data_IF_346048529824
#
_entry.id   IF_346048529824
#
_cell.length_a   1.000
_cell.length_b   1.000
_cell.length_c   1.000
_cell.angle_alpha   90.00
_cell.angle_beta   90.00
_cell.angle_gamma   90.00
#
_symmetry.space_group_name_H-M   'P 1'
#
loop_
_entity.id
_entity.type
_entity.pdbx_description
1 polymer ?
#
# COMPACT_ATOMS: atom_id res chain seq x y z
N UNK A 1 1.28 -19.97 7.33
CA UNK A 1 2.00 -20.22 6.18
C UNK A 1 0.97 -18.76 5.76
N UNK A 2 1.72 -17.55 5.60
CA UNK A 2 1.05 -16.78 4.67
C UNK A 2 0.36 -16.98 3.13
N UNK A 3 -0.46 -16.29 2.58
CA UNK A 3 -1.30 -16.44 1.56
C UNK A 3 -0.25 -16.42 0.44
N UNK A 4 1.10 -15.63 0.44
CA UNK A 4 2.11 -15.37 -0.49
C UNK A 4 3.10 -16.47 -0.68
N UNK A 5 2.76 -17.13 0.73
CA UNK A 5 4.16 -18.64 0.33
C UNK A 5 2.93 -19.52 0.03
N UNK A 6 1.50 -20.16 0.19
CA UNK A 6 1.18 -20.99 -0.75
C UNK A 6 0.92 -20.55 -1.92
N UNK A 7 0.91 -19.38 -2.56
CA UNK A 7 0.78 -18.94 -3.96
C UNK A 7 1.48 -19.06 -4.39
N UNK A 8 3.21 -19.00 -3.75
CA UNK A 8 4.37 -19.37 -4.64
C UNK A 8 4.73 -20.63 -4.69
N UNK A 9 3.51 -21.80 -4.38
CA UNK A 9 3.59 -23.02 -4.50
C UNK A 9 3.07 -23.30 -5.43
N UNK A 10 2.25 -22.82 -6.13
CA UNK A 10 1.76 -23.22 -6.92
C UNK A 10 2.13 -22.97 -8.25
N UNK A 11 1.60 -23.83 -9.19
CA UNK A 11 2.64 -24.39 -11.24
C UNK A 11 2.09 -22.63 -11.44
N UNK A 12 3.35 -22.14 -12.29
CA UNK A 12 2.77 -21.05 -13.15
C UNK A 12 1.67 -20.32 -14.14
N UNK A 13 0.80 -21.48 -14.87
CA UNK A 13 -0.16 -20.97 -15.09
C UNK A 13 -1.34 -21.04 -14.41
N UNK A 14 -1.03 -21.98 -13.25
CA UNK A 14 -2.38 -21.61 -12.51
C UNK A 14 -2.34 -20.43 -11.23
N UNK A 15 -0.90 -19.99 -10.75
CA UNK A 15 -1.08 -18.45 -9.86
C UNK A 15 -0.91 -17.94 -11.16
N UNK A 16 -0.90 -17.70 -12.40
CA UNK A 16 -1.33 -16.28 -12.81
C UNK A 16 -2.82 -16.36 -13.55
N UNK A 17 -3.37 -17.15 -13.49
CA UNK A 17 -4.86 -17.51 -13.39
C UNK A 17 -5.51 -17.01 -12.03
N UNK A 18 -5.19 -17.49 -11.20
CA UNK A 18 -5.63 -17.09 -9.50
C UNK A 18 -5.10 -15.82 -9.52
N UNK A 19 -4.24 -15.46 -9.71
CA UNK A 19 -3.34 -13.51 -8.95
C UNK A 19 -4.74 -12.69 -8.97
N UNK A 20 -5.63 -12.83 -10.36
CA UNK A 20 -6.24 -11.20 -10.33
C UNK A 20 -7.31 -11.82 -9.98
N UNK A 21 -7.63 -12.94 -9.21
CA UNK A 21 -9.28 -12.85 -8.32
C UNK A 21 -8.28 -12.85 -6.61
N UNK A 22 -6.77 -13.62 -6.28
CA UNK A 22 -6.78 -13.01 -5.11
C UNK A 22 -6.53 -11.68 -4.42
N UNK A 23 -6.41 -10.46 -5.91
CA UNK A 23 -6.30 -9.37 -5.41
C UNK A 23 -7.38 -8.95 -4.51
N UNK A 24 -8.59 -9.30 -5.07
CA UNK A 24 -9.29 -8.60 -4.32
C UNK A 24 -9.90 -9.24 -3.23
N UNK A 25 -8.90 -10.49 -2.78
CA UNK A 25 -9.30 -10.95 -1.20
C UNK A 25 -8.68 -10.17 0.00
N UNK A 26 -8.23 -9.10 -0.15
CA UNK A 26 -8.21 -7.66 0.48
C UNK A 26 -9.37 -6.57 -0.06
N UNK A 27 -10.48 -6.33 0.93
CA UNK A 27 -11.42 -5.89 0.83
C UNK A 27 -10.42 -4.09 0.11
N UNK A 28 -10.32 -3.39 1.60
CA UNK A 28 -9.29 -2.52 1.38
C UNK A 28 -8.39 -2.24 0.35
N UNK A 29 -7.59 -3.10 0.41
CA UNK A 29 -6.62 -3.43 -1.36
C UNK A 29 -7.39 -3.15 -2.37
N UNK A 30 -8.02 -3.78 -2.60
CA UNK A 30 -9.32 -3.85 -3.71
C UNK A 30 -9.61 -2.33 -4.05
N UNK A 31 -10.42 -2.11 -3.10
CA UNK A 31 -11.02 -0.32 -2.91
C UNK A 31 -9.73 0.40 -3.38
N UNK A 32 -8.67 0.85 -2.70
CA UNK A 32 -7.53 1.24 -3.36
C UNK A 32 -7.04 1.07 -4.72
N UNK A 33 -7.19 0.15 -4.99
CA UNK A 33 -6.48 -0.07 -6.60
C UNK A 33 -7.76 0.51 -7.73
N UNK A 34 -9.20 0.52 -7.46
CA UNK A 34 -10.20 1.19 -8.09
C UNK A 34 -9.49 2.55 -8.43
N UNK A 35 -9.14 3.19 -7.21
CA UNK A 35 -8.87 4.67 -7.42
C UNK A 35 -7.47 5.39 -8.01
N UNK A 36 -6.76 3.94 -8.22
CA UNK A 36 -5.53 4.51 -8.60
C UNK A 36 -5.66 3.93 -10.25
N UNK A 37 -6.82 3.21 -10.82
CA UNK A 37 -6.85 2.75 -12.08
C UNK A 37 -7.41 3.74 -12.98
N UNK A 38 -8.05 4.53 -12.72
CA UNK A 38 -8.39 5.99 -13.59
C UNK A 38 -6.90 6.85 -13.99
N UNK A 39 -5.64 6.58 -13.44
CA UNK A 39 -4.16 7.32 -12.98
C UNK A 39 -3.31 6.53 -14.41
N UNK A 40 -3.50 5.29 -14.41
CA UNK A 40 -2.37 4.26 -14.80
C UNK A 40 -3.29 3.20 -15.79
N UNK A 41 -3.35 4.16 -17.34
CA UNK A 41 -4.68 2.98 -18.21
C UNK A 41 -3.42 2.06 -18.63
N UNK A 42 -1.78 2.65 -19.33
CA UNK A 42 -0.94 1.57 -19.99
C UNK A 42 0.35 1.67 -19.05
N UNK A 43 0.70 0.76 -18.24
CA UNK A 43 2.28 1.01 -17.44
C UNK A 43 3.07 -0.06 -17.95
N UNK A 44 2.82 -0.59 -19.26
CA UNK A 44 4.20 -1.22 -19.88
C UNK A 44 5.26 -0.42 -20.25
N UNK A 45 6.41 -1.09 -20.11
CA UNK A 45 7.54 0.17 -20.17
C UNK A 45 7.86 0.87 -19.40
N UNK A 46 6.80 0.85 -18.20
CA UNK A 46 7.51 1.85 -16.96
C UNK A 46 7.87 1.67 -15.93
N UNK A 47 8.79 2.54 -15.07
CA UNK A 47 9.58 1.65 -13.82
C UNK A 47 8.90 2.38 -12.63
N UNK A 48 8.38 1.51 -11.82
CA UNK A 48 7.33 1.58 -11.06
C UNK A 48 8.14 1.01 -9.50
N UNK A 49 7.64 2.29 -8.45
CA UNK A 49 8.39 1.96 -7.43
C UNK A 49 7.10 1.66 -6.23
N UNK A 50 7.51 0.52 -5.52
CA UNK A 50 6.18 0.63 -4.55
C UNK A 50 6.95 0.67 -2.79
N UNK A 51 6.90 1.90 -2.31
CA UNK A 51 7.10 1.84 -1.22
C UNK A 51 6.44 1.55 0.08
N UNK A 52 7.01 0.72 1.15
CA UNK A 52 6.46 -0.33 1.93
C UNK A 52 5.75 -1.22 1.32
N UNK A 53 6.90 -2.27 0.14
CA UNK A 53 5.64 -3.70 -0.41
C UNK A 53 5.41 -4.44 -0.40
N UNK A 54 5.74 -4.62 0.97
CA UNK A 54 5.65 -5.54 2.22
C UNK A 54 5.77 -7.44 1.28
N UNK A 55 4.89 -8.10 1.32
CA UNK A 55 5.39 -9.39 0.63
C UNK A 55 4.69 -9.10 -1.00
N UNK A 56 5.12 -7.84 -1.62
CA UNK A 56 4.75 -7.27 -2.91
C UNK A 56 3.91 -7.75 -3.76
N UNK A 57 2.66 -8.66 -3.31
CA UNK A 57 1.45 -9.22 -3.74
C UNK A 57 0.73 -8.40 -4.82
N UNK A 58 0.55 -6.86 -3.86
CA UNK A 58 -0.43 -6.10 -4.77
C UNK A 58 0.28 -5.58 -5.92
N UNK A 59 1.13 -5.24 -5.59
CA UNK A 59 2.27 -4.07 -7.13
C UNK A 59 2.57 -5.13 -8.06
N UNK A 60 2.58 -6.55 -8.01
CA UNK A 60 3.70 -7.25 -8.91
C UNK A 60 2.19 -7.28 -9.60
N UNK A 61 0.68 -6.38 -9.61
CA UNK A 61 -0.24 -6.60 -11.13
C UNK A 61 1.09 -6.14 -12.15
N UNK A 62 1.31 -4.71 -12.23
CA UNK A 62 2.31 -3.68 -12.59
C UNK A 62 3.90 -4.55 -13.33
N UNK A 63 3.64 -5.19 -12.92
CA UNK A 63 5.25 -6.17 -13.16
C UNK A 63 4.30 -7.24 -14.64
N UNK A 64 2.59 -7.65 -14.01
CA UNK A 64 2.38 -8.48 -14.86
C UNK A 64 1.67 -7.72 -16.39
N UNK A 65 1.51 -6.60 -15.87
CA UNK A 65 1.36 -5.45 -16.96
C UNK A 65 2.32 -4.70 -18.00
N UNK A 66 3.68 -5.81 -17.76
CA UNK A 66 5.06 -5.60 -18.04
C UNK A 66 5.82 -3.84 -18.11
N UNK A 67 5.37 -3.51 -16.91
CA UNK A 67 6.13 -2.53 -16.40
C UNK A 67 7.31 -3.04 -15.55
N UNK A 68 8.53 -2.20 -14.91
CA UNK A 68 9.66 -2.65 -14.16
C UNK A 68 9.00 -1.60 -13.28
N UNK A 69 9.21 -3.29 -11.61
CA UNK A 69 8.70 -2.94 -10.57
C UNK A 69 9.84 -2.89 -9.66
N UNK A 70 10.60 -1.70 -8.88
CA UNK A 70 11.32 -1.62 -7.99
C UNK A 70 10.31 -1.76 -6.53
N UNK A 71 10.46 -3.00 -5.50
CA UNK A 71 9.69 -2.54 -4.39
C UNK A 71 10.79 -2.78 -3.04
N UNK A 72 10.39 -1.47 -2.31
CA UNK A 72 11.47 -1.37 -0.71
C UNK A 72 10.81 -1.50 0.42
N UNK A 73 11.67 -2.38 0.99
CA UNK A 73 10.55 -2.33 2.51
C UNK A 73 11.64 -2.65 3.87
N UNK A 74 11.36 -2.51 4.83
CA UNK A 74 12.44 -2.56 5.92
C UNK A 74 12.26 -4.21 6.76
N UNK A 75 11.45 -4.92 5.80
CA UNK A 75 11.55 -6.04 6.48
C UNK A 75 11.85 -7.36 5.46
N UNK A 76 13.11 -7.47 6.13
CA UNK A 76 13.79 -8.83 5.51
C UNK A 76 12.98 -10.28 4.69
N UNK A 77 11.66 -10.28 5.64
CA UNK A 77 11.09 -11.84 6.06
C UNK A 77 10.37 -11.30 4.53
N UNK A 78 9.64 -10.27 4.86
CA UNK A 78 8.56 -9.67 3.33
C UNK A 78 9.67 -9.86 2.30
N UNK A 79 10.42 -8.89 2.09
CA UNK A 79 10.77 -9.04 0.76
C UNK A 79 11.23 -10.26 0.03
N UNK A 80 11.58 -11.36 1.46
CA UNK A 80 11.94 -12.55 0.47
C UNK A 80 10.31 -13.51 -0.01
N UNK A 81 9.82 -13.11 0.70
CA UNK A 81 8.47 -13.76 0.24
C UNK A 81 7.85 -13.10 -0.86
N UNK A 82 8.15 -11.34 -0.86
CA UNK A 82 7.83 -10.48 -2.15
C UNK A 82 8.26 -11.63 -3.62
N UNK A 83 9.86 -11.77 -3.43
CA UNK A 83 10.86 -12.52 -4.52
C UNK A 83 9.89 -13.59 -4.70
N UNK A 84 9.94 -14.72 -3.71
CA UNK A 84 9.18 -15.90 -3.71
C UNK A 84 7.72 -15.76 -4.76
N UNK A 85 7.02 -14.92 -4.35
CA UNK A 85 5.62 -14.56 -5.02
C UNK A 85 5.93 -13.99 -6.27
N UNK A 86 7.09 -12.78 -6.67
CA UNK A 86 7.10 -12.46 -8.21
C UNK A 86 7.94 -14.31 -8.88
N UNK A 87 8.37 -14.79 -8.50
CA UNK A 87 9.00 -16.19 -9.23
C UNK A 87 7.73 -17.29 -9.14
N UNK A 88 6.55 -17.36 -8.06
CA UNK A 88 5.36 -17.91 -8.67
C UNK A 88 4.78 -17.48 -9.99
N UNK A 89 4.35 -16.17 -9.75
CA UNK A 89 3.76 -15.81 -11.19
C UNK A 89 4.71 -15.58 -12.75
N UNK A 90 5.63 -15.56 -12.22
CA UNK A 90 6.93 -16.10 -13.65
C UNK A 90 6.95 -13.86 -14.02
N UNK A 91 7.43 -13.09 -12.95
CA UNK A 91 7.40 -12.11 -13.08
C UNK A 91 9.26 -11.34 -12.42
N UNK A 92 9.68 -12.38 -11.90
CA UNK A 92 10.87 -12.35 -11.25
C UNK A 92 11.96 -11.56 -11.57
N UNK A 93 11.82 -11.57 -13.37
CA UNK A 93 13.03 -10.67 -14.43
C UNK A 93 12.46 -9.29 -14.41
N UNK A 94 11.07 -8.74 -13.78
CA UNK A 94 10.56 -7.47 -14.09
C UNK A 94 10.81 -7.15 -12.24
N UNK A 95 10.65 -7.81 -11.69
CA UNK A 95 10.05 -7.65 -10.28
C UNK A 95 11.52 -7.25 -9.05
N UNK A 96 12.21 -6.15 -8.75
CA UNK A 96 13.25 -6.23 -7.87
C UNK A 96 12.48 -5.60 -6.61
N UNK A 97 13.47 -6.13 -5.79
CA UNK A 97 13.30 -5.96 -3.90
C UNK A 97 14.43 -5.69 -3.13
N UNK A 98 14.58 -4.38 -2.77
CA UNK A 98 15.74 -3.47 -1.79
C UNK A 98 14.98 -3.87 -0.07
N UNK A 99 16.06 -3.82 0.47
CA UNK A 99 15.59 -4.02 2.25
C UNK A 99 16.11 -1.92 1.96
N UNK A 100 15.38 -1.37 2.05
CA UNK A 100 15.58 0.34 2.26
C UNK A 100 14.61 0.93 3.51
N UNK A 101 14.37 2.26 3.96
CA UNK A 101 13.71 3.14 4.84
C UNK A 101 13.08 4.07 3.76
N UNK A 102 11.65 3.93 3.55
CA UNK A 102 10.70 4.68 3.21
C UNK A 102 11.27 6.15 3.17
N UNK A 103 12.24 6.90 4.55
CA UNK A 103 12.61 7.69 4.81
C UNK A 103 13.88 8.07 3.69
N UNK A 104 14.62 7.23 3.47
CA UNK A 104 15.46 7.44 2.91
C UNK A 104 15.70 6.45 1.95
N UNK A 105 15.46 6.76 0.96
CA UNK A 105 15.41 6.22 -0.60
C UNK A 105 16.57 5.83 -0.95
N UNK A 106 17.62 5.24 -1.31
CA UNK A 106 18.73 5.13 -1.65
C UNK A 106 19.18 5.00 -3.16
N UNK A 107 18.12 5.54 -3.60
CA UNK A 107 17.67 5.67 -5.34
C UNK A 107 18.03 6.97 -6.21
N UNK A 108 18.29 6.69 -7.39
CA UNK A 108 18.82 7.98 -7.65
C UNK A 108 17.25 8.57 -8.29
N UNK A 109 17.57 10.29 -8.25
CA UNK A 109 16.59 11.07 -8.35
C UNK A 109 15.96 10.55 -10.46
N UNK A 110 14.80 11.23 -10.89
CA UNK A 110 14.21 11.48 -11.82
C UNK A 110 14.01 9.83 -12.85
N UNK A 111 13.92 8.66 -11.46
CA UNK A 111 14.06 7.44 -11.95
C UNK A 111 12.56 6.47 -12.79
N UNK A 112 11.86 7.05 -11.56
CA UNK A 112 10.25 6.48 -11.34
C UNK A 112 9.19 7.40 -12.51
N UNK A 113 8.43 6.54 -12.92
CA UNK A 113 6.78 7.39 -13.57
C UNK A 113 6.18 6.99 -12.65
N UNK A 114 6.19 6.06 -12.18
CA UNK A 114 4.78 5.98 -10.96
C UNK A 114 5.53 5.32 -9.00
N UNK A 115 5.64 5.95 -8.46
CA UNK A 115 5.36 5.98 -6.98
C UNK A 115 4.26 5.13 -6.38
N UNK A 116 3.80 4.47 -5.66
CA UNK A 116 2.76 3.93 -4.90
C UNK A 116 3.24 3.46 -3.45
N UNK A 117 2.55 4.18 -2.78
CA UNK A 117 2.86 4.24 -1.24
C UNK A 117 1.30 3.79 -0.81
N UNK A 118 1.33 2.68 -0.01
CA UNK A 118 -0.06 1.77 0.15
C UNK A 118 -0.19 1.80 1.71
N UNK A 119 -0.85 2.91 3.20
CA UNK A 119 -1.21 3.14 4.15
C UNK A 119 0.44 2.19 4.51
N UNK A 120 1.29 3.27 4.45
CA UNK A 120 3.01 2.98 4.68
C UNK A 120 3.21 4.42 5.26
N UNK A 121 2.87 5.65 4.87
CA UNK A 121 3.64 6.49 5.48
C UNK A 121 3.46 7.00 6.68
N UNK A 122 1.73 6.50 7.57
CA UNK A 122 1.85 6.67 8.94
C UNK A 122 2.75 5.72 10.01
N UNK A 123 3.44 4.96 8.95
CA UNK A 123 4.50 4.33 10.10
C UNK A 123 5.49 5.08 9.82
N UNK A 124 5.91 5.87 8.89
CA UNK A 124 6.90 6.48 8.49
C UNK A 124 7.52 7.69 9.51
N UNK A 125 8.50 7.51 10.87
CA UNK A 125 8.82 8.38 11.53
C UNK A 125 9.00 9.66 10.92
N UNK A 126 10.10 9.88 9.88
CA UNK A 126 9.81 11.34 9.02
C UNK A 126 9.57 11.02 8.27
N UNK A 127 8.29 11.33 7.98
CA UNK A 127 7.12 11.41 6.68
C UNK A 127 7.70 12.27 5.87
N UNK A 128 8.02 13.22 6.35
CA UNK A 128 8.22 14.60 4.94
C UNK A 128 9.30 14.34 3.98
N UNK A 129 10.50 13.47 5.01
CA UNK A 129 11.79 13.06 4.34
C UNK A 129 10.95 12.17 3.52
N UNK A 130 10.28 11.28 3.90
CA UNK A 130 9.64 10.18 2.83
C UNK A 130 8.97 10.69 1.67
N UNK A 131 7.99 11.79 1.84
CA UNK A 131 7.80 12.36 0.68
C UNK A 131 8.35 13.26 -0.20
N UNK A 132 9.71 13.75 0.36
CA UNK A 132 10.34 14.76 -0.52
C UNK A 132 11.50 13.36 -1.36
N UNK A 133 11.55 12.38 -0.28
CA UNK A 133 12.26 11.03 -0.91
C UNK A 133 11.68 10.49 -2.24
N UNK A 134 10.34 10.82 -1.99
CA UNK A 134 9.33 9.82 -3.40
C UNK A 134 9.20 11.19 -4.42
N UNK A 135 9.48 12.26 -4.10
CA UNK A 135 9.22 13.64 -4.98
C UNK A 135 10.72 13.42 -5.68
N UNK A 136 11.82 13.27 -5.28
CA UNK A 136 13.22 13.39 -5.85
C UNK A 136 13.12 12.18 -6.44
N UNK A 137 12.59 10.98 -6.35
CA UNK A 137 12.87 9.51 -7.34
C UNK A 137 11.94 9.39 -8.89
N UNK A 138 10.80 10.36 -8.42
CA UNK A 138 9.87 10.44 -9.64
C UNK A 138 10.56 11.40 -10.61
N UNK A 139 10.17 10.92 -11.91
CA UNK A 139 10.09 11.67 -13.09
C UNK A 139 9.77 13.42 -13.05
N UNK A 140 10.03 14.00 -13.85
CA UNK A 140 9.16 15.43 -13.64
C UNK A 140 7.81 14.56 -15.17
N UNK A 141 6.70 15.07 -14.11
CA UNK A 141 5.20 14.17 -14.94
C UNK A 141 5.30 13.23 -14.24
N UNK A 142 6.57 12.32 -13.26
CA UNK A 142 5.55 11.11 -13.08
C UNK A 142 4.89 11.42 -11.73
N UNK A 143 3.88 10.00 -11.37
CA UNK A 143 3.01 10.26 -10.29
C UNK A 143 3.39 9.43 -9.33
N UNK A 144 2.63 10.38 -8.01
CA UNK A 144 2.64 9.58 -6.81
C UNK A 144 1.19 9.16 -6.67
N UNK A 145 0.99 7.90 -6.22
CA UNK A 145 -0.33 7.11 -5.64
C UNK A 145 -0.10 6.56 -4.15
N UNK A 146 -0.64 7.77 -3.53
CA UNK A 146 -0.36 7.51 -1.65
C UNK A 146 -2.00 6.98 -1.18
N UNK A 147 -1.96 6.32 -0.07
CA UNK A 147 -3.02 5.90 0.55
C UNK A 147 -2.55 6.19 2.09
N UNK A 148 -3.06 6.59 3.15
CA UNK A 148 -3.01 6.50 4.66
C UNK A 148 -4.29 6.58 5.31
N UNK A 149 -4.22 6.54 6.14
CA UNK A 149 -5.36 6.28 7.31
C UNK A 149 -6.01 7.95 7.54
N UNK A 150 -7.33 7.90 7.44
CA UNK A 150 -7.89 9.35 7.68
C UNK A 150 -8.38 9.63 8.94
N UNK A 151 -7.82 10.40 9.68
CA UNK A 151 -7.90 11.56 11.17
C UNK A 151 -9.61 11.71 11.64
N UNK A 152 -10.08 12.13 10.18
CA UNK A 152 -11.71 12.62 10.21
C UNK A 152 -12.62 11.61 9.99
N UNK A 153 -12.02 10.00 9.88
CA UNK A 153 -12.93 9.02 9.57
C UNK A 153 -14.03 8.77 11.14
N UNK A 154 -15.27 7.92 10.98
CA UNK A 154 -16.12 7.34 11.85
C UNK A 154 -15.44 6.31 11.80
N UNK A 155 -14.88 6.12 12.70
CA UNK A 155 -14.93 4.63 13.33
C UNK A 155 -16.27 3.53 13.16
N UNK A 156 -16.83 2.41 12.14
CA UNK A 156 -17.54 2.08 12.52
C UNK A 156 -18.45 0.93 13.68
N UNK A 157 -17.42 0.89 14.01
CA UNK A 157 -17.76 0.04 15.62
C UNK A 157 -17.07 0.98 17.27
N UNK A 158 -15.79 1.43 16.93
CA UNK A 158 -15.44 2.62 17.87
C UNK A 158 -14.15 1.54 18.79
N UNK A 159 -14.04 0.06 18.81
CA UNK A 159 -13.73 -0.41 20.00
C UNK A 159 -12.31 -0.43 19.16
N UNK A 160 -11.45 -0.24 18.38
CA UNK A 160 -10.65 -0.10 18.31
C UNK A 160 -9.52 0.98 18.82
N UNK A 161 -10.20 2.11 18.93
CA UNK A 161 -10.01 3.54 19.80
C UNK A 161 -9.94 2.98 21.11
N UNK A 162 -11.12 2.48 21.93
CA UNK A 162 -10.56 2.44 23.27
C UNK A 162 -9.40 1.45 23.29
N UNK A 163 -8.86 0.77 22.70
CA UNK A 163 -7.53 -0.18 23.31
C UNK A 163 -6.42 0.33 23.40
N UNK A 164 -5.66 -0.27 24.61
CA UNK A 164 -4.31 0.59 24.45
C UNK A 164 -3.64 0.27 23.72
N UNK A 165 -2.71 1.38 23.33
CA UNK A 165 -1.26 0.67 22.40
C UNK A 165 -0.77 -0.81 22.27
N UNK A 166 -0.55 -0.97 23.19
CA UNK A 166 -0.14 -2.47 23.34
C UNK A 166 -1.58 -3.56 22.83
N UNK A 167 -2.47 -3.59 23.84
CA UNK A 167 -3.54 -4.56 22.92
C UNK A 167 -4.09 -4.12 21.55
N UNK A 168 -3.57 -2.91 20.65
CA UNK A 168 -3.67 -2.49 19.41
C UNK A 168 -2.67 -2.98 18.61
N UNK A 169 -1.41 -3.13 19.11
CA UNK A 169 -0.48 -3.94 18.83
C UNK A 169 -0.48 -5.64 18.44
N UNK A 170 -1.05 -5.84 20.00
CA UNK A 170 -1.55 -7.68 20.26
C UNK A 170 -2.90 -7.91 19.45
N UNK A 171 -3.40 -6.83 18.81
CA UNK A 171 -5.06 -7.64 18.01
C UNK A 171 -4.72 -7.31 17.03
N UNK A 172 -3.80 -6.41 16.31
CA UNK A 172 -3.45 -5.60 14.85
C UNK A 172 -2.51 -6.80 14.62
N UNK A 173 -1.63 -7.40 15.10
CA UNK A 173 -0.29 -7.76 14.88
C UNK A 173 0.14 -8.92 16.08
N UNK A 174 -0.57 -9.61 16.15
CA UNK A 174 -0.53 -10.70 17.11
C UNK A 174 0.98 -11.67 16.91
N UNK A 175 1.56 -11.83 15.59
CA UNK A 175 3.06 -12.18 15.41
C UNK A 175 4.17 -11.70 16.54
N UNK A 176 4.12 -10.24 15.92
CA UNK A 176 5.06 -9.30 16.43
C UNK A 176 4.75 -9.34 18.24
N UNK A 177 3.40 -9.53 18.73
CA UNK A 177 3.67 -9.35 19.90
C UNK A 177 4.00 -11.09 20.73
N UNK A 178 3.94 -12.05 19.49
CA UNK A 178 3.93 -13.36 20.21
C UNK A 178 5.61 -13.90 19.81
N UNK A 179 6.42 -12.94 19.15
CA UNK A 179 7.74 -13.37 18.58
C UNK A 179 8.77 -13.62 19.80
N UNK A 180 8.91 -14.46 20.05
CA UNK A 180 10.39 -14.71 20.91
C UNK A 180 11.17 -13.41 21.11
N UNK A 181 12.29 -13.49 22.29
CA UNK A 181 12.95 -11.74 22.18
C UNK A 181 13.91 -12.59 21.53
N UNK A 182 14.13 -13.31 20.72
CA UNK A 182 14.89 -13.72 20.18
C UNK A 182 16.20 -13.00 19.05
N UNK A 183 15.44 -11.63 18.44
CA UNK A 183 16.52 -10.59 17.24
C UNK A 183 17.07 -9.74 18.08
N UNK A 184 17.14 -8.89 19.11
CA UNK A 184 18.03 -8.62 19.43
C UNK A 184 19.09 -7.69 18.29
N UNK A 185 18.51 -6.46 17.94
CA UNK A 185 19.24 -5.43 16.71
C UNK A 185 18.08 -4.69 15.82
N UNK A 186 17.70 -5.85 14.70
CA UNK A 186 17.04 -4.94 13.98
C UNK A 186 15.60 -5.39 13.98
N UNK A 187 14.90 -6.28 14.41
CA UNK A 187 13.33 -6.36 14.99
C UNK A 187 13.05 -5.94 15.92
N UNK A 188 13.80 -5.43 16.84
CA UNK A 188 13.54 -4.21 17.85
C UNK A 188 13.03 -2.91 17.37
N UNK A 189 13.82 -2.86 16.16
CA UNK A 189 13.93 -1.36 15.44
C UNK A 189 12.68 -1.55 14.87
N UNK A 190 12.18 -2.41 14.16
CA UNK A 190 10.83 -2.47 13.29
C UNK A 190 9.81 -2.59 14.32
N UNK A 191 9.93 -2.83 15.34
CA UNK A 191 8.61 -3.14 16.77
C UNK A 191 8.14 -1.47 16.83
N UNK A 192 9.11 -0.76 17.12
CA UNK A 192 9.55 0.34 17.39
C UNK A 192 8.53 1.42 16.57
N UNK A 193 9.16 0.94 15.20
CA UNK A 193 8.31 1.84 13.68
C UNK A 193 7.04 1.42 13.59
N UNK A 194 6.72 0.53 13.60
CA UNK A 194 5.03 -0.34 13.58
C UNK A 194 4.43 0.82 14.73
N UNK A 195 5.14 0.99 15.82
CA UNK A 195 4.22 1.79 16.90
C UNK A 195 4.02 2.93 16.32
N UNK A 196 4.48 3.77 15.46
CA UNK A 196 4.36 5.31 14.70
C UNK A 196 2.82 4.97 13.99
N UNK A 197 1.96 5.34 14.47
CA UNK A 197 0.50 5.30 13.71
C UNK A 197 0.17 7.29 14.02
N UNK A 198 0.13 7.47 12.34
CA UNK A 198 -0.73 8.56 12.17
C UNK A 198 -1.73 8.59 11.56
N UNK A 199 -2.29 9.86 11.76
CA UNK A 199 -3.38 10.08 10.75
C UNK A 199 -3.15 11.01 10.00
N UNK A 200 -4.14 11.30 9.16
CA UNK A 200 -3.79 12.41 8.28
C UNK A 200 -5.01 13.18 8.10
N UNK A 201 -4.91 14.63 8.42
CA UNK A 201 -6.17 15.69 7.63
C UNK A 201 -5.76 15.38 6.44
N UNK A 202 -6.82 15.56 5.75
CA UNK A 202 -6.98 15.51 4.27
C UNK A 202 -6.19 16.89 3.58
N UNK A 203 -6.72 18.19 3.71
CA UNK A 203 -6.26 19.24 3.02
C UNK A 203 -4.88 19.32 4.18
N UNK A 204 -4.40 19.33 5.15
CA UNK A 204 -3.32 19.50 5.12
C UNK A 204 -2.50 18.51 4.45
N UNK A 205 -2.21 16.97 4.33
CA UNK A 205 -1.35 16.71 3.43
C UNK A 205 -1.64 16.78 2.23
N UNK A 206 -2.65 17.09 1.54
CA UNK A 206 -2.34 18.20 0.14
C UNK A 206 -1.67 19.07 0.66
N UNK A 207 -1.66 19.98 1.59
CA UNK A 207 -1.26 21.22 1.32
C UNK A 207 0.51 21.23 1.16
N UNK A 208 0.90 20.21 2.55
CA UNK A 208 1.90 19.15 2.21
C UNK A 208 2.82 18.74 1.10
N UNK A 209 2.03 18.08 0.24
CA UNK A 209 2.42 17.46 -0.96
C UNK A 209 2.69 18.72 -2.02
N UNK A 210 1.55 19.62 -2.12
CA UNK A 210 1.61 21.28 -2.73
C UNK A 210 2.88 21.89 -2.37
N UNK A 211 3.14 21.49 -1.69
CA UNK A 211 4.66 22.60 -0.62
C UNK A 211 5.86 21.78 -1.35
N UNK A 212 5.89 20.70 -1.44
CA UNK A 212 6.62 19.53 -1.69
C UNK A 212 7.08 19.75 -3.39
N UNK A 213 6.25 20.17 -3.90
CA UNK A 213 6.38 20.31 -5.42
C UNK A 213 5.07 19.71 -6.65
N UNK A 214 4.49 19.07 -5.61
CA UNK A 214 3.39 17.97 -6.26
C UNK A 214 2.55 19.17 -6.66
N UNK A 215 1.10 18.76 -7.77
CA UNK A 215 0.73 18.65 -8.01
C UNK A 215 -0.45 17.89 -7.95
N UNK A 216 -1.34 17.87 -6.76
CA UNK A 216 -2.56 16.91 -6.11
C UNK A 216 -3.99 17.40 -7.30
N UNK A 217 -3.77 16.17 -8.33
CA UNK A 217 -4.62 16.17 -8.87
C UNK A 217 -5.95 15.29 -8.35
N UNK A 218 -5.97 14.54 -8.01
CA UNK A 218 -7.15 13.72 -7.03
C UNK A 218 -7.38 13.67 -5.69
N UNK A 219 -8.23 13.68 -4.67
CA UNK A 219 -8.00 13.17 -3.66
C UNK A 219 -9.45 13.04 -3.15
N UNK A 220 -9.49 11.38 -2.37
CA UNK A 220 -10.63 11.07 -1.80
C UNK A 220 -10.92 10.80 -0.35
N UNK A 221 -11.61 10.10 0.61
CA UNK A 221 -11.66 9.35 1.33
C UNK A 221 -12.83 8.35 0.50
N UNK A 222 -12.04 6.99 1.30
CA UNK A 222 -11.73 5.59 0.69
C UNK A 222 -12.52 4.84 2.04
N UNK A 223 -13.23 3.48 1.65
CA UNK A 223 -14.14 2.77 2.78
C UNK A 223 -14.78 3.27 3.06
N UNK A 224 -16.06 2.87 2.56
CA UNK A 224 -17.08 3.22 3.34
C UNK A 224 -17.31 2.98 5.05
N UNK A 225 -18.66 3.14 5.50
CA UNK A 225 -18.47 2.27 7.07
C UNK A 225 -19.01 0.75 6.38
N UNK A 226 -19.32 0.20 5.59
CA UNK A 226 -19.40 -1.07 5.74
C UNK A 226 -18.57 -1.79 5.43
N UNK A 227 -17.51 -1.20 4.42
CA UNK A 227 -16.04 -1.72 4.35
C UNK A 227 -15.27 -1.28 5.56
N UNK A 228 -15.17 -0.83 6.02
CA UNK A 228 -14.71 -0.59 7.87
C UNK A 228 -14.93 -1.61 8.74
N UNK A 229 -16.43 -1.88 8.73
CA UNK A 229 -17.16 -2.79 9.57
C UNK A 229 -16.24 -4.40 9.20
N UNK A 230 -16.32 -5.00 8.05
CA UNK A 230 -15.68 -5.53 7.31
C UNK A 230 -13.87 -5.40 8.00
N UNK A 231 -13.33 -4.38 7.66
CA UNK A 231 -12.36 -4.12 7.83
C UNK A 231 -11.86 -4.89 9.87
N UNK A 232 -12.57 -4.19 10.65
CA UNK A 232 -12.43 -4.44 11.93
C UNK A 232 -12.69 -5.13 12.45
N UNK A 233 -14.20 -6.16 12.06
CA UNK A 233 -14.66 -7.33 12.23
C UNK A 233 -13.64 -8.45 12.21
N UNK A 234 -12.58 -8.38 11.14
CA UNK A 234 -11.73 -9.04 10.70
C UNK A 234 -10.65 -9.21 11.89
N UNK A 235 -10.43 -7.67 12.00
CA UNK A 235 -9.44 -7.81 13.59
C UNK A 235 -9.35 -8.30 14.76
N UNK A 236 -11.07 -8.12 15.07
CA UNK A 236 -12.03 -8.59 16.11
C UNK A 236 -11.88 -10.11 16.29
N UNK A 237 -11.97 -11.19 15.42
CA UNK A 237 -11.73 -12.66 15.17
C UNK A 237 -10.58 -13.01 15.56
N UNK A 238 -9.51 -12.44 14.65
CA UNK A 238 -8.00 -12.17 15.91
C UNK A 238 -8.11 -12.46 16.99
N UNK A 239 -8.63 -11.46 17.29
CA UNK A 239 -8.52 -11.37 18.90
C UNK A 239 -9.13 -12.36 19.63
N UNK A 240 -10.32 -13.04 19.55
CA UNK A 240 -10.94 -13.97 19.59
C UNK A 240 -10.67 -15.47 19.96
N UNK A 241 -9.49 -15.14 19.30
CA UNK A 241 -8.79 -16.56 19.06
C UNK A 241 -8.72 -18.13 17.78
N UNK A 242 -9.64 -17.26 16.76
CA UNK A 242 -10.32 -18.06 16.04
C UNK A 242 -8.95 -18.36 14.92
N UNK A 243 -9.00 -19.53 15.05
CA UNK A 243 -7.08 -20.32 13.81
C UNK A 243 -7.02 -19.19 12.74
N UNK A 244 -5.44 -18.95 13.01
CA UNK A 244 -5.66 -18.11 12.03
C UNK A 244 -5.98 -18.36 10.22
N UNK A 245 -6.11 -19.20 10.15
CA UNK A 245 -6.16 -20.08 8.68
C UNK A 245 -7.73 -20.19 8.20
N UNK A 246 -8.54 -20.29 9.07
CA UNK A 246 -10.54 -20.12 9.21
C UNK A 246 -10.33 -18.68 8.97
N UNK A 247 -9.83 -17.88 10.04
CA UNK A 247 -10.50 -16.21 10.13
C UNK A 247 -10.00 -15.50 8.69
N UNK A 248 -8.78 -15.99 7.99
CA UNK A 248 -8.01 -15.52 6.75
C UNK A 248 -8.96 -15.87 5.42
N UNK A 249 -9.29 -16.99 6.07
CA UNK A 249 -10.36 -17.66 4.51
C UNK A 249 -11.56 -16.84 4.70
N UNK A 250 -12.45 -16.92 6.32
CA UNK A 250 -13.86 -16.41 6.17
C UNK A 250 -13.13 -14.80 5.61
N UNK A 251 -12.66 -13.91 5.97
CA UNK A 251 -12.27 -12.66 5.18
C UNK A 251 -12.02 -12.65 3.76
N UNK A 252 -11.18 -13.71 3.53
CA UNK A 252 -11.20 -13.31 2.07
C UNK A 252 -12.68 -13.77 1.14
N UNK A 253 -13.37 -14.67 1.42
CA UNK A 253 -14.80 -15.43 0.96
C UNK A 253 -15.63 -14.04 1.11
N UNK A 254 -15.76 -13.13 2.40
CA UNK A 254 -16.45 -12.29 2.91
C UNK A 254 -16.29 -10.87 1.90
N UNK A 255 -14.97 -10.68 1.78
CA UNK A 255 -14.31 -9.83 0.86
C UNK A 255 -14.77 -9.60 -0.64
N UNK A 256 -14.48 -10.84 -1.25
CA UNK A 256 -14.86 -10.96 -2.34
C UNK A 256 -16.74 -10.84 -2.51
N UNK A 257 -17.35 -11.37 -1.96
CA UNK A 257 -18.71 -11.31 -1.47
C UNK A 257 -19.33 -9.46 -1.32
N UNK A 258 -18.65 -9.00 -0.36
CA UNK A 258 -19.09 -7.57 -0.38
C UNK A 258 -18.34 -6.72 -0.81
N UNK A 259 -17.12 -7.15 -2.23
CA UNK A 259 -16.14 -6.01 -2.75
C UNK A 259 -17.48 -5.28 -3.65
N UNK A 260 -18.76 -5.53 -4.50
CA UNK A 260 -19.13 -5.26 -5.55
C UNK A 260 -20.24 -4.09 -4.64
N UNK A 261 -20.61 -4.85 -3.80
CA UNK A 261 -21.52 -3.53 -3.05
C UNK A 261 -20.76 -2.46 -2.14
N UNK A 262 -19.83 -2.60 -1.52
CA UNK A 262 -18.45 -1.47 -1.16
C UNK A 262 -18.41 -0.85 -2.18
N UNK A 263 -17.85 -1.09 -3.38
CA UNK A 263 -17.62 -0.76 -5.29
C UNK A 263 -18.53 0.38 -5.31
N UNK A 264 -19.62 -0.21 -5.00
CA UNK A 264 -21.19 0.61 -5.71
C UNK A 264 -21.15 1.51 -4.52
N UNK A 265 -21.01 1.44 -2.97
CA UNK A 265 -21.41 2.40 -2.02
C UNK A 265 -20.52 3.54 -2.27
N UNK A 266 -19.28 2.63 -2.07
CA UNK A 266 -17.94 4.00 -1.98
C UNK A 266 -17.71 4.59 -3.59
N UNK A 267 -18.59 4.48 -4.77
CA UNK A 267 -18.85 5.49 -5.72
C UNK A 267 -19.68 7.15 -5.12
N UNK A 268 -20.22 7.16 -4.07
CA UNK A 268 -20.48 8.11 -3.56
C UNK A 268 -19.37 8.71 -3.05
N UNK A 269 -18.74 10.16 -2.58
CA UNK A 269 -17.79 11.13 -2.28
C UNK A 269 -18.37 10.97 -0.30
N UNK A 270 -17.60 10.46 0.25
CA UNK A 270 -17.65 9.78 1.69
C UNK A 270 -16.28 10.89 1.98
N UNK A 271 -16.22 11.41 2.30
CA UNK A 271 -15.85 12.69 3.41
C UNK A 271 -15.11 12.19 4.59
N UNK A 272 -15.85 11.12 4.99
CA UNK A 272 -15.42 10.63 6.32
C UNK A 272 -15.19 8.61 6.29
N UNK A 273 -14.50 8.54 4.57
CA UNK A 273 -14.20 7.44 4.28
C UNK A 273 -12.82 6.70 5.25
N UNK A 274 -13.03 5.52 5.90
CA UNK A 274 -11.54 5.05 6.47
C UNK A 274 -9.83 5.25 6.10
N UNK A 275 -10.10 5.80 5.45
CA UNK A 275 -8.37 6.07 4.62
C UNK A 275 -8.62 7.59 3.50
N UNK A 276 -7.89 7.74 3.52
CA UNK A 276 -7.64 8.91 2.38
C UNK A 276 -6.45 8.40 1.21
N UNK A 277 -7.39 8.51 0.29
CA UNK A 277 -6.41 8.50 -1.13
C UNK A 277 -5.88 9.80 -2.19
N UNK A 278 -4.60 9.83 -2.82
CA UNK A 278 -4.18 10.87 -3.57
C UNK A 278 -3.49 10.34 -4.63
N UNK A 279 -4.31 11.25 -6.16
CA UNK A 279 -3.41 11.18 -6.83
C UNK A 279 -2.56 12.38 -7.00
N UNK A 280 -1.37 12.14 -6.89
CA UNK A 280 -0.39 13.62 -7.02
C UNK A 280 0.89 13.35 -8.57
N UNK A 281 1.13 14.50 -9.20
CA UNK A 281 1.93 14.17 -10.01
C UNK A 281 3.22 15.42 -9.91
N UNK A 282 4.47 14.96 -9.82
CA UNK A 282 5.27 15.89 -9.53
C UNK A 282 5.66 17.12 -10.81
N UNK A 283 5.36 18.06 -10.65
CA UNK A 283 5.69 18.85 -11.94
C UNK A 283 6.40 18.98 -12.95
N UNK A 284 6.49 19.45 -14.06
CA UNK A 284 6.95 19.18 -15.18
C UNK A 284 8.44 20.39 -14.91
N UNK A 285 9.41 20.01 -14.96
CA UNK A 285 10.00 21.76 -14.62
C UNK A 285 9.59 22.46 -16.12
N UNK A 286 9.59 23.84 -16.18
CA UNK A 286 9.03 24.94 -17.03
C UNK A 286 9.77 24.87 -18.16
N UNK A 287 11.17 24.34 -17.57
CA UNK A 287 12.38 24.54 -18.60
C UNK A 287 12.26 22.96 -19.81
N UNK A 288 11.35 21.81 -19.61
CA UNK A 288 10.84 20.76 -20.23
C UNK A 288 9.87 20.64 -21.41
N UNK A 289 9.06 21.81 -20.96
CA UNK A 289 7.86 22.64 -21.83
C UNK A 289 7.92 23.23 -22.81
N UNK A 290 9.01 24.22 -22.46
CA UNK A 290 9.70 25.05 -23.08
C UNK A 290 10.66 24.46 -24.58
N UNK A 291 10.90 23.08 -24.66
CA UNK A 291 12.11 22.36 -25.49
C UNK A 291 10.78 21.24 -26.36
N UNK A 292 9.69 21.51 -26.13
CA UNK A 292 8.11 20.77 -26.71
C UNK A 292 7.69 21.18 -27.56
N UNK A 293 7.85 22.72 -26.44
CA UNK A 293 6.39 23.87 -27.81
C UNK A 293 7.66 24.53 -28.81
N UNK A 294 8.68 24.31 -28.82
CA UNK A 294 9.41 24.48 -30.31
C UNK A 294 9.64 23.82 -31.37
N UNK A 295 8.72 22.93 -31.15
CA UNK A 295 8.73 21.63 -32.64
C UNK A 295 7.48 21.69 -32.88
N UNK A 296 6.90 22.87 -33.67
CA UNK A 296 6.28 22.53 -34.63
C UNK A 296 5.98 23.90 -35.58
#
# INVERSE_FOLDING_TARGET
>A
MSLAVWFSRLPQPASRLIYPILRYTNLMRAVELRYLAPWVDDVRGWRVLDVGCGHGFYSLEFALDQASLDGCDLSSSDLKAARQTAQGVGVDGRANYLLADGAMLPLAANLYDLVVCNCVLEHIVDDHSALAGMHRVLKPGGMLYLTVDNADHDLALGFLEDLSPSNKARLLRPEVASAPTVAKGLDDHLAGIYDVQRRYHGDSLADELRGLGFEVLDQHAYLSKLGAVHFEAFHLFRGLGISRGIGRLIYMLTSLLLYPLVALVDRQEYQRGYGLVYAARKAANADAQAARGSVV
#
